data_IF_189066317598
#
_entry.id   IF_189066317598
#
_cell.length_a   1.000
_cell.length_b   1.000
_cell.length_c   1.000
_cell.angle_alpha   90.00
_cell.angle_beta   90.00
_cell.angle_gamma   90.00
#
_symmetry.space_group_name_H-M   'P 1'
#
loop_
_entity.id
_entity.type
_entity.pdbx_description
1 polymer ?
#
# COMPACT_ATOMS: atom_id res chain seq x y z
N UNK A 1 -0.49 20.60 7.00
CA UNK A 1 -1.05 19.84 6.00
C UNK A 1 -0.60 18.29 6.36
N UNK A 2 -1.92 17.54 5.73
CA UNK A 2 -2.33 16.12 5.87
C UNK A 2 -1.57 15.77 4.88
N UNK A 3 -1.33 14.39 5.09
CA UNK A 3 -0.60 13.68 3.91
C UNK A 3 -1.12 12.49 4.08
N UNK A 4 -1.95 11.62 3.10
CA UNK A 4 -2.87 10.16 3.07
C UNK A 4 -2.21 9.41 2.46
N UNK A 5 -1.97 8.12 2.74
CA UNK A 5 -0.86 7.48 0.97
C UNK A 5 -2.27 6.03 1.50
N UNK A 6 -2.09 5.99 0.08
CA UNK A 6 -3.14 4.66 -0.24
C UNK A 6 -2.32 3.66 -1.35
N UNK A 7 -2.24 2.60 -0.93
CA UNK A 7 -1.60 1.26 -2.07
C UNK A 7 -2.87 0.80 -2.84
N UNK A 8 -2.65 0.40 -4.05
CA UNK A 8 -3.91 0.25 -5.18
C UNK A 8 -3.00 -0.88 -5.70
N UNK A 9 -3.22 -2.34 -5.71
CA UNK A 9 -2.53 -3.26 -6.72
C UNK A 9 -3.47 -2.95 -7.96
N UNK A 10 -2.79 -3.10 -8.79
CA UNK A 10 -3.55 -3.55 -10.48
C UNK A 10 -3.30 -4.66 -10.75
N UNK A 11 -1.94 -5.33 -10.71
CA UNK A 11 -2.20 -6.57 -11.12
C UNK A 11 -1.18 -7.27 -9.89
N UNK A 12 -0.94 -9.03 -10.08
CA UNK A 12 -0.94 -9.80 -9.49
C UNK A 12 -1.15 -9.65 -7.70
N UNK A 13 0.05 -10.11 -6.95
CA UNK A 13 -0.58 -10.21 -5.54
C UNK A 13 0.69 -9.26 -4.65
N UNK A 14 0.46 -8.71 -3.60
CA UNK A 14 1.04 -7.86 -3.07
C UNK A 14 1.42 -8.48 -1.28
N UNK A 15 2.08 -8.53 -0.60
CA UNK A 15 2.19 -9.01 0.75
C UNK A 15 2.75 -7.18 1.82
N UNK A 16 2.17 -7.09 2.27
CA UNK A 16 2.27 -5.60 2.93
C UNK A 16 2.16 -5.78 4.26
N UNK A 17 3.56 -5.81 4.77
CA UNK A 17 3.95 -5.78 6.20
C UNK A 17 3.71 -4.49 6.81
N UNK A 18 3.41 -4.36 7.84
CA UNK A 18 3.11 -3.13 8.41
C UNK A 18 2.73 -2.83 10.09
N UNK A 19 4.02 -2.76 10.68
CA UNK A 19 4.18 -3.26 11.80
C UNK A 19 4.18 -4.49 12.15
N UNK A 20 3.19 -5.07 12.86
CA UNK A 20 3.23 -6.37 12.99
C UNK A 20 2.41 -6.84 12.39
N UNK A 21 1.73 -6.05 11.70
CA UNK A 21 0.41 -6.38 10.99
C UNK A 21 1.03 -7.11 9.39
N UNK A 22 0.29 -8.00 8.92
CA UNK A 22 0.77 -8.82 7.46
C UNK A 22 -0.69 -8.65 6.34
N UNK A 23 -0.70 -7.95 5.37
CA UNK A 23 -1.95 -7.91 4.45
C UNK A 23 -1.39 -8.35 3.47
N UNK A 24 -2.46 -9.20 2.23
CA UNK A 24 -2.39 -9.96 1.33
C UNK A 24 -3.52 -9.32 0.51
N UNK A 25 -2.80 -8.59 -0.20
CA UNK A 25 -3.38 -7.59 -1.07
C UNK A 25 -3.69 -8.49 -2.41
N UNK A 26 -4.57 -8.15 -3.44
CA UNK A 26 -4.91 -8.88 -4.69
C UNK A 26 -5.27 -8.05 -5.31
N UNK A 27 -4.87 -8.10 -7.12
CA UNK A 27 -5.62 -7.19 -8.08
C UNK A 27 -7.10 -6.67 -7.52
N UNK A 28 -6.84 -5.30 -7.91
CA UNK A 28 -7.90 -4.57 -7.33
C UNK A 28 -7.99 -3.91 -5.47
N UNK A 29 -7.74 -4.75 -4.87
CA UNK A 29 -7.33 -4.23 -3.80
C UNK A 29 -6.84 -3.13 -3.35
N UNK A 30 -7.19 -2.13 -2.55
CA UNK A 30 -6.59 -0.93 -1.80
C UNK A 30 -6.39 -0.63 -0.62
N UNK A 31 -5.21 -0.31 -0.12
CA UNK A 31 -5.25 -0.48 1.20
C UNK A 31 -4.32 1.07 1.82
N UNK A 32 -5.29 1.69 2.99
CA UNK A 32 -4.89 2.80 3.43
C UNK A 32 -3.53 3.35 4.30
N UNK A 33 -3.14 3.70 4.21
CA UNK A 33 -1.56 3.27 5.11
C UNK A 33 -1.53 4.45 5.68
N UNK A 34 -1.41 4.44 7.45
CA UNK A 34 -1.73 5.28 7.91
C UNK A 34 -0.33 5.99 8.62
N UNK A 35 -0.32 5.73 10.04
CA UNK A 35 1.12 6.58 10.72
C UNK A 35 2.13 6.08 10.28
N UNK A 36 3.34 7.15 10.08
CA UNK A 36 4.47 6.56 9.66
C UNK A 36 5.15 5.07 10.40
N UNK A 37 4.90 4.01 9.93
CA UNK A 37 5.73 2.90 10.65
C UNK A 37 6.60 2.17 9.47
N UNK A 38 7.12 0.90 10.36
CA UNK A 38 8.24 0.62 8.79
C UNK A 38 7.50 -0.91 8.59
N UNK A 39 7.99 -0.60 7.32
CA UNK A 39 6.45 -1.53 6.27
C UNK A 39 7.75 -1.97 5.43
N UNK A 40 7.41 -2.99 4.92
CA UNK A 40 7.57 -3.85 3.32
C UNK A 40 6.77 -4.49 2.71
N UNK A 41 7.30 -4.10 1.50
CA UNK A 41 6.25 -4.50 0.39
C UNK A 41 6.72 -5.69 -0.29
N UNK A 42 6.36 -6.51 -0.41
CA UNK A 42 7.14 -7.64 -1.03
C UNK A 42 6.11 -8.29 -1.84
N UNK A 43 6.48 -8.99 -3.14
CA UNK A 43 5.77 -9.59 -4.64
C UNK A 43 6.07 -11.68 -3.57
N UNK A 44 5.30 -12.22 -2.95
CA UNK A 44 5.36 -13.31 -3.27
C UNK A 44 4.41 -14.29 -4.29
N UNK A 45 3.90 -13.80 -4.80
CA UNK A 45 3.78 -14.38 -5.54
C UNK A 45 4.42 -14.90 -7.33
N UNK A 46 3.70 -15.39 -8.09
CA UNK A 46 4.65 -16.49 -9.00
C UNK A 46 4.77 -15.07 -9.97
N UNK A 47 3.97 -14.36 -10.41
CA UNK A 47 3.70 -13.45 -11.60
C UNK A 47 4.40 -12.16 -10.84
N UNK A 48 4.49 -11.22 -11.90
CA UNK A 48 4.97 -9.85 -11.78
C UNK A 48 3.60 -9.18 -11.18
N UNK A 49 3.93 -8.03 -9.79
CA UNK A 49 2.97 -7.43 -9.19
C UNK A 49 3.03 -5.71 -9.53
N UNK A 50 1.99 -5.32 -9.97
CA UNK A 50 1.63 -3.76 -10.09
C UNK A 50 1.06 -3.05 -9.32
N UNK A 51 1.74 -2.15 -8.45
CA UNK A 51 1.16 -1.44 -7.87
C UNK A 51 1.12 0.28 -7.84
N UNK A 52 0.11 0.92 -7.51
CA UNK A 52 0.59 1.93 -7.27
C UNK A 52 0.38 2.26 -5.80
N UNK A 53 1.12 3.78 -5.41
CA UNK A 53 1.05 4.65 -4.16
C UNK A 53 0.68 5.99 -4.21
N UNK A 54 -0.55 6.50 -4.00
CA UNK A 54 -1.10 7.78 -4.09
C UNK A 54 -1.17 8.07 -3.32
N UNK A 55 -0.40 9.38 -3.02
CA UNK A 55 -0.16 10.44 -1.72
C UNK A 55 -0.84 11.48 -2.04
N UNK A 56 -2.00 11.67 -1.13
CA UNK A 56 -2.79 13.07 -1.35
C UNK A 56 -2.16 13.59 0.02
N UNK A 57 -2.33 15.04 -0.37
CA UNK A 57 -1.68 16.31 1.00
C UNK A 57 -3.16 17.27 0.67
N UNK A 58 -3.43 17.50 1.71
CA UNK A 58 -4.98 18.20 2.17
C UNK A 58 -4.06 19.79 2.48
N UNK A 59 -3.96 20.96 1.83
CA UNK A 59 -4.08 22.20 2.21
C UNK A 59 -4.93 22.71 2.96
N UNK A 60 -4.67 23.46 4.06
CA UNK A 60 -5.25 23.93 5.18
C UNK A 60 -5.62 24.91 4.68
N UNK A 61 -6.39 25.87 4.62
CA UNK A 61 -6.70 27.26 4.80
C UNK A 61 -6.09 27.91 5.80
#
# INVERSE_FOLDING_TARGET
AFIAQLVWVLSGRLTLTDGPAVHALAEGDTFELGEPRQREFRNDGAADCRYLVIVTRTATP
#
